data_IF_052571301609
#
_entry.id   IF_052571301609
#
_cell.length_a   1.000
_cell.length_b   1.000
_cell.length_c   1.000
_cell.angle_alpha   90.00
_cell.angle_beta   90.00
_cell.angle_gamma   90.00
#
_symmetry.space_group_name_H-M   'P 1'
#
loop_
_entity.id
_entity.type
_entity.pdbx_description
1 polymer ?
#
# COMPACT_ATOMS: atom_id res chain seq x y z
N UNK A 1 15.17 -8.45 -30.28
CA UNK A 1 13.07 -8.37 -29.88
C UNK A 1 13.26 -6.92 -29.09
N UNK A 2 12.74 -5.45 -29.41
CA UNK A 2 12.65 -4.28 -28.64
C UNK A 2 11.53 -4.78 -27.60
N UNK A 3 11.56 -4.90 -26.93
CA UNK A 3 10.48 -4.75 -25.42
C UNK A 3 9.68 -3.38 -25.48
N UNK A 4 8.85 -3.79 -26.22
CA UNK A 4 8.01 -2.61 -25.93
C UNK A 4 7.69 -1.81 -24.28
N UNK A 5 7.64 -0.33 -23.97
CA UNK A 5 7.69 -0.22 -22.36
C UNK A 5 6.27 -0.99 -21.96
N UNK A 6 6.61 -0.91 -20.77
CA UNK A 6 5.51 -1.68 -19.90
C UNK A 6 4.17 0.21 -20.04
N UNK A 7 2.83 -0.15 -20.28
CA UNK A 7 2.00 0.96 -20.15
C UNK A 7 1.99 0.88 -18.71
N UNK A 8 2.17 1.92 -17.72
CA UNK A 8 1.60 2.54 -16.42
C UNK A 8 1.07 3.74 -16.53
N UNK A 9 -0.33 3.38 -16.72
CA UNK A 9 -1.46 4.22 -17.11
C UNK A 9 -1.73 4.55 -15.53
N UNK A 10 -1.65 5.95 -15.03
CA UNK A 10 -1.81 7.06 -14.11
C UNK A 10 -2.93 7.57 -13.97
N UNK A 11 -3.61 8.11 -12.58
CA UNK A 11 -4.90 8.73 -13.07
C UNK A 11 -6.23 8.36 -13.81
N UNK A 12 -6.66 8.73 -14.47
CA UNK A 12 -7.83 8.40 -15.27
C UNK A 12 -7.68 7.38 -16.76
N UNK A 13 -6.05 7.28 -16.57
CA UNK A 13 -5.59 6.32 -17.57
C UNK A 13 -6.04 5.06 -17.26
N UNK A 14 -5.66 4.66 -15.76
CA UNK A 14 -6.38 3.37 -15.68
C UNK A 14 -7.47 3.21 -14.93
N UNK A 15 -8.05 2.29 -14.22
CA UNK A 15 -9.32 1.71 -14.05
C UNK A 15 -8.60 0.76 -13.17
N UNK A 16 -8.98 0.66 -11.66
CA UNK A 16 -9.34 -0.58 -10.43
C UNK A 16 -7.70 -0.92 -9.81
N UNK A 17 -7.10 -2.12 -9.19
CA UNK A 17 -6.07 -2.06 -8.81
C UNK A 17 -4.27 -2.92 -9.05
N UNK A 18 -5.13 -3.00 -10.88
CA UNK A 18 -3.96 -3.57 -11.35
C UNK A 18 -2.74 -2.80 -11.36
N UNK A 19 -1.69 -4.10 -11.75
CA UNK A 19 -0.43 -3.61 -12.42
C UNK A 19 -0.14 -3.39 -13.41
N UNK A 20 1.36 -2.76 -14.35
CA UNK A 20 1.48 -2.54 -15.45
C UNK A 20 0.96 -3.73 -16.07
N UNK A 21 0.29 -3.65 -17.40
CA UNK A 21 0.52 -4.85 -18.26
C UNK A 21 1.45 -5.29 -18.61
N UNK A 22 1.96 -6.65 -18.53
CA UNK A 22 3.02 -7.16 -18.68
C UNK A 22 4.55 -6.68 -17.69
N UNK A 23 3.73 -6.16 -16.58
CA UNK A 23 4.87 -5.69 -15.58
C UNK A 23 5.27 -7.10 -14.72
N UNK A 24 6.05 -6.91 -13.51
CA UNK A 24 6.01 -7.93 -12.56
C UNK A 24 4.43 -8.40 -11.66
N UNK A 25 3.44 -7.47 -11.54
CA UNK A 25 2.60 -7.42 -10.91
C UNK A 25 1.35 -7.45 -11.41
N UNK A 26 1.13 -7.92 -13.06
CA UNK A 26 0.32 -8.10 -13.93
C UNK A 26 -0.98 -9.12 -13.45
N UNK A 27 -0.12 -10.08 -13.09
CA UNK A 27 -0.90 -11.44 -12.41
C UNK A 27 -1.61 -11.46 -10.87
N UNK A 28 -0.83 -10.52 -10.29
CA UNK A 28 -1.62 -10.43 -9.00
C UNK A 28 -2.96 -10.08 -8.47
N UNK A 29 -3.02 -9.06 -9.46
CA UNK A 29 -4.54 -8.63 -9.48
C UNK A 29 -5.06 -9.61 -10.05
N UNK A 30 -5.34 -10.51 -10.70
CA UNK A 30 -6.08 -11.71 -11.11
C UNK A 30 -6.66 -13.03 -9.88
N UNK A 31 -6.33 -12.90 -9.24
CA UNK A 31 -7.04 -14.13 -8.10
C UNK A 31 -7.12 -12.60 -6.45
N UNK A 32 -7.02 -13.44 -5.51
CA UNK A 32 -7.46 -13.22 -4.07
C UNK A 32 -6.29 -13.88 -3.48
N UNK A 33 -5.60 -12.85 -2.65
CA UNK A 33 -4.77 -13.64 -1.41
C UNK A 33 -5.79 -13.55 -0.01
N UNK A 34 -5.56 -14.81 0.49
CA UNK A 34 -4.97 -14.84 1.73
C UNK A 34 -4.21 -14.79 2.98
N UNK A 35 -4.50 -14.80 3.87
CA UNK A 35 -3.50 -14.37 5.06
C UNK A 35 -3.47 -15.98 5.42
N UNK A 36 -2.26 -16.61 5.49
CA UNK A 36 -2.11 -17.45 6.32
C UNK A 36 -1.64 -17.08 7.81
N UNK A 37 -2.35 -18.15 8.66
CA UNK A 37 -1.79 -17.91 10.44
C UNK A 37 -0.56 -17.67 10.32
N UNK A 38 0.25 -18.93 9.90
CA UNK A 38 1.31 -18.85 10.01
C UNK A 38 1.52 -19.94 11.38
N UNK A 39 3.26 -20.03 12.03
CA UNK A 39 3.50 -20.53 13.39
C UNK A 39 3.86 -19.64 13.98
N UNK A 40 3.34 -20.05 14.82
CA UNK A 40 3.62 -18.59 16.43
C UNK A 40 5.40 -18.32 16.50
N UNK A 41 5.85 -17.53 17.04
CA UNK A 41 7.15 -16.63 17.34
C UNK A 41 7.00 -16.67 18.93
N UNK A 42 8.45 -16.85 19.19
CA UNK A 42 8.63 -16.13 20.88
C UNK A 42 9.52 -15.07 20.40
N UNK A 43 9.71 -14.82 19.58
CA UNK A 43 10.85 -13.24 19.49
C UNK A 43 10.15 -12.18 19.21
N UNK A 44 10.01 -10.57 20.11
CA UNK A 44 9.91 -9.63 20.27
C UNK A 44 10.18 -8.82 19.46
N UNK A 45 11.45 -8.93 19.34
CA UNK A 45 12.07 -7.92 18.08
C UNK A 45 11.57 -6.81 17.37
N UNK A 46 11.56 -6.11 17.13
CA UNK A 46 11.29 -4.72 16.32
C UNK A 46 12.75 -4.22 15.73
N UNK A 47 13.52 -4.31 16.32
CA UNK A 47 15.27 -3.72 15.93
C UNK A 47 15.30 -4.07 14.54
N UNK A 48 14.72 -4.63 13.44
CA UNK A 48 14.95 -4.60 12.00
C UNK A 48 13.99 -4.06 11.32
N UNK A 49 13.21 -3.06 12.19
CA UNK A 49 12.03 -2.55 11.03
C UNK A 49 12.61 -1.06 11.15
N UNK A 50 12.14 -0.44 10.25
CA UNK A 50 12.06 1.09 9.78
C UNK A 50 12.03 1.79 11.10
N UNK A 51 12.64 2.69 11.43
CA UNK A 51 12.15 3.42 12.88
C UNK A 51 10.78 3.72 12.98
N UNK A 52 9.97 4.58 11.45
CA UNK A 52 8.70 4.68 11.65
C UNK A 52 7.54 3.52 12.10
N UNK A 53 7.93 2.65 11.08
CA UNK A 53 7.02 1.26 11.87
C UNK A 53 7.49 0.40 12.90
N UNK A 54 8.56 0.93 13.15
CA UNK A 54 8.61 0.87 14.80
C UNK A 54 7.48 1.84 15.96
N UNK A 55 7.51 2.68 15.88
CA UNK A 55 7.17 3.67 16.67
C UNK A 55 5.57 3.51 16.34
N UNK A 56 4.72 3.28 15.41
CA UNK A 56 3.68 2.78 14.70
C UNK A 56 3.04 1.46 15.69
N UNK A 57 4.05 0.63 15.24
CA UNK A 57 3.50 -0.73 16.27
C UNK A 57 3.62 -0.41 18.02
N UNK A 58 4.79 0.01 18.43
CA UNK A 58 5.21 0.49 19.82
C UNK A 58 3.94 1.03 20.53
N UNK A 59 3.45 2.28 19.37
CA UNK A 59 2.21 3.08 19.77
C UNK A 59 0.78 2.04 20.19
N UNK A 60 0.72 1.52 19.03
CA UNK A 60 -0.09 0.07 18.95
C UNK A 60 -0.63 -0.73 19.90
N UNK A 61 0.69 -1.25 20.40
CA UNK A 61 1.20 -2.50 21.78
C UNK A 61 0.01 -2.14 22.37
N UNK A 62 -0.83 -1.12 23.42
CA UNK A 62 -1.08 -0.97 24.52
C UNK A 62 -2.75 -1.70 24.41
N UNK A 63 -3.27 -1.59 23.14
CA UNK A 63 -4.66 -2.36 22.52
C UNK A 63 -4.21 -3.87 21.66
N UNK A 64 -2.95 -4.26 21.70
CA UNK A 64 -2.57 -5.86 21.13
C UNK A 64 -2.67 -6.75 22.03
N UNK A 65 -3.37 -7.97 21.79
CA UNK A 65 -2.45 -8.97 22.52
C UNK A 65 -1.52 -9.49 21.89
N UNK A 66 -0.90 -10.74 22.62
CA UNK A 66 0.30 -11.22 22.30
C UNK A 66 0.30 -11.50 20.42
N UNK A 67 -0.84 -13.04 20.23
CA UNK A 67 -1.01 -13.10 18.92
C UNK A 67 -1.26 -11.77 17.79
N UNK A 68 -2.11 -10.90 18.22
CA UNK A 68 -2.23 -10.02 17.08
C UNK A 68 -1.28 -8.97 17.20
N UNK A 69 0.12 -8.98 18.09
CA UNK A 69 1.10 -8.17 18.19
C UNK A 69 2.41 -9.10 17.52
N UNK A 70 2.18 -9.99 17.48
CA UNK A 70 3.00 -10.86 16.59
C UNK A 70 2.48 -10.97 15.05
N UNK A 71 1.59 -10.74 14.46
CA UNK A 71 1.00 -11.06 13.35
C UNK A 71 1.51 -9.42 12.68
N UNK A 72 1.25 -8.18 13.72
CA UNK A 72 1.37 -7.14 12.91
C UNK A 72 3.15 -7.25 12.75
N UNK A 73 3.84 -7.52 13.85
CA UNK A 73 5.09 -7.63 13.92
C UNK A 73 6.13 -8.41 12.62
N UNK A 74 5.26 -9.95 12.55
CA UNK A 74 6.15 -10.30 11.39
C UNK A 74 5.57 -9.52 9.67
N UNK A 75 4.55 -9.31 10.00
CA UNK A 75 3.72 -9.15 8.49
C UNK A 75 5.08 -7.67 8.28
N UNK A 76 5.10 -6.52 9.17
CA UNK A 76 5.88 -5.10 9.09
C UNK A 76 7.20 -5.91 8.77
N UNK A 77 7.95 -6.91 9.42
CA UNK A 77 9.35 -7.85 8.87
C UNK A 77 9.00 -8.20 7.32
N UNK A 78 8.19 -8.48 6.61
CA UNK A 78 8.03 -8.91 5.80
C UNK A 78 7.73 -8.01 4.40
N UNK A 79 6.57 -6.82 5.28
CA UNK A 79 6.64 -5.28 4.76
C UNK A 79 8.63 -4.80 4.56
N UNK A 80 9.22 -5.15 5.10
CA UNK A 80 11.04 -4.70 4.84
C UNK A 80 11.54 -5.65 3.84
N UNK A 81 11.33 -6.86 4.13
CA UNK A 81 12.04 -7.87 2.95
C UNK A 81 11.67 -7.76 1.66
N UNK A 82 10.03 -7.63 1.61
CA UNK A 82 9.07 -7.06 0.27
C UNK A 82 10.07 -5.77 -0.40
N UNK A 83 10.23 -4.56 0.73
CA UNK A 83 10.57 -3.63 0.31
C UNK A 83 11.94 -3.20 -0.47
N UNK A 84 12.91 -4.15 0.16
CA UNK A 84 14.08 -4.15 -0.26
C UNK A 84 14.43 -5.41 -1.10
N UNK A 85 13.74 -6.29 -1.39
CA UNK A 85 13.64 -7.39 -2.30
C UNK A 85 12.92 -7.35 -3.93
N UNK A 86 11.56 -6.45 -3.92
CA UNK A 86 10.48 -6.83 -4.81
C UNK A 86 10.12 -4.79 -5.30
N UNK A 87 10.09 -4.28 -4.09
CA UNK A 87 10.05 -2.80 -4.36
C UNK A 87 11.32 -1.47 -4.87
N UNK A 88 12.38 -2.07 -4.87
CA UNK A 88 13.74 -1.46 -4.61
C UNK A 88 13.87 -0.88 -6.36
N UNK A 89 14.24 0.02 -6.39
CA UNK A 89 14.15 0.43 -7.97
C UNK A 89 15.18 -0.62 -8.54
N UNK A 90 14.90 -0.88 -9.57
CA UNK A 90 15.79 -2.15 -10.41
C UNK A 90 15.99 -1.54 -12.02
N UNK A 91 17.29 -1.86 -12.89
CA UNK A 91 17.23 -1.21 -14.13
C UNK A 91 16.69 -2.74 -14.73
N UNK A 92 15.74 -2.94 -15.82
CA UNK A 92 15.37 -3.45 -16.08
C UNK A 92 15.79 -3.68 -18.01
N UNK A 93 15.74 -4.95 -18.73
CA UNK A 93 16.29 -5.14 -20.02
C UNK A 93 15.88 -3.94 -21.07
N UNK A 94 16.06 -3.38 -21.64
CA UNK A 94 16.30 -2.61 -22.88
C UNK A 94 17.29 -1.86 -23.73
N UNK A 95 17.13 -1.51 -24.98
CA UNK A 95 18.06 -1.12 -25.63
C UNK A 95 18.52 0.24 -25.57
N UNK A 96 18.42 1.10 -23.68
CA UNK A 96 18.79 1.78 -23.68
C UNK A 96 18.61 1.90 -22.20
N UNK A 97 18.51 2.57 -21.12
CA UNK A 97 18.28 2.55 -19.81
C UNK A 97 16.81 2.51 -19.40
N UNK A 98 16.51 1.46 -18.78
CA UNK A 98 15.40 1.58 -18.63
C UNK A 98 15.09 0.84 -16.95
N UNK A 99 14.31 2.31 -15.79
CA UNK A 99 14.25 1.35 -14.73
C UNK A 99 12.90 1.23 -13.98
N UNK A 100 12.40 0.41 -13.58
CA UNK A 100 11.30 0.03 -12.83
C UNK A 100 11.38 0.39 -11.39
N UNK A 101 10.65 1.33 -10.99
CA UNK A 101 10.72 1.27 -9.44
C UNK A 101 8.96 1.95 -9.37
N UNK A 102 8.94 2.19 -7.86
CA UNK A 102 7.88 2.07 -7.02
C UNK A 102 7.47 3.57 -6.76
N UNK A 103 6.52 3.98 -6.83
CA UNK A 103 6.34 5.71 -6.01
C UNK A 103 4.89 5.47 -5.02
N UNK A 104 5.25 5.94 -3.94
CA UNK A 104 3.77 6.47 -2.77
C UNK A 104 2.91 7.09 -3.61
N UNK A 105 1.83 6.40 -3.30
CA UNK A 105 0.46 7.39 -3.78
C UNK A 105 -0.11 7.56 -2.38
N UNK A 106 -1.09 8.62 -2.40
CA UNK A 106 -2.06 9.10 -1.09
C UNK A 106 -3.58 7.44 -1.35
N UNK A 107 -2.88 7.22 -0.06
CA UNK A 107 -4.51 6.13 0.21
C UNK A 107 -5.12 6.37 1.63
N UNK A 108 -6.98 6.71 1.71
CA UNK A 108 -7.08 6.45 2.14
C UNK A 108 -7.86 4.70 2.99
N UNK A 109 -7.70 4.29 4.28
CA UNK A 109 -7.48 3.41 4.93
C UNK A 109 -8.81 3.13 5.43
N UNK A 110 -9.66 2.21 5.16
CA UNK A 110 -10.94 1.79 6.01
C UNK A 110 -11.20 1.23 6.83
N UNK A 111 -10.93 0.47 8.35
CA UNK A 111 -11.50 0.13 9.02
C UNK A 111 -13.33 -0.50 8.90
N UNK A 112 -13.58 -1.56 8.74
CA UNK A 112 -15.44 -1.52 8.70
C UNK A 112 -15.52 -2.21 10.26
N UNK A 113 -16.97 -1.78 10.48
CA UNK A 113 -17.35 -2.50 11.44
C UNK A 113 -17.16 -3.84 12.12
N UNK A 114 -16.91 -4.48 13.29
CA UNK A 114 -16.17 -5.46 13.55
C UNK A 114 -14.64 -6.30 13.40
N UNK A 115 -13.91 -5.23 12.73
CA UNK A 115 -12.56 -5.62 12.49
C UNK A 115 -11.74 -5.37 13.63
N UNK A 116 -10.80 -5.72 13.20
CA UNK A 116 -9.58 -5.83 14.79
C UNK A 116 -8.73 -5.07 14.38
N UNK A 117 -8.49 -4.57 15.72
CA UNK A 117 -7.21 -3.73 15.95
C UNK A 117 -5.85 -3.76 14.69
N UNK A 118 -5.54 -4.93 15.08
CA UNK A 118 -4.45 -5.58 14.68
C UNK A 118 -4.36 -6.08 12.96
N UNK A 119 -5.58 -5.86 12.43
CA UNK A 119 -5.92 -5.45 11.29
C UNK A 119 -5.42 -4.25 10.62
N UNK A 120 -5.89 -3.41 11.53
CA UNK A 120 -5.81 -1.81 11.17
C UNK A 120 -4.25 -1.61 11.28
N UNK A 121 -3.70 -2.06 12.34
CA UNK A 121 -2.36 -1.61 12.78
C UNK A 121 -1.55 -2.23 10.98
N UNK A 122 -1.39 -3.16 10.65
CA UNK A 122 -0.84 -4.30 10.13
C UNK A 122 -0.76 -3.28 8.89
N UNK A 123 -2.17 -2.88 8.17
CA UNK A 123 -1.83 -1.94 6.84
C UNK A 123 -1.81 -0.14 7.20
N UNK A 124 -1.41 0.26 8.55
CA UNK A 124 -0.65 1.25 8.61
C UNK A 124 0.68 1.15 8.85
N UNK A 125 1.13 -0.02 8.62
CA UNK A 125 2.79 -0.66 8.94
C UNK A 125 2.38 -0.63 7.45
N UNK A 126 2.19 -1.20 6.45
CA UNK A 126 2.05 -1.00 5.33
C UNK A 126 2.57 0.42 4.30
N UNK A 127 1.38 0.73 4.85
CA UNK A 127 1.47 2.29 4.94
C UNK A 127 2.37 3.55 4.62
N UNK A 128 2.94 3.43 5.84
CA UNK A 128 4.01 3.68 7.06
C UNK A 128 5.17 3.24 6.11
N UNK A 129 5.65 1.92 5.52
CA UNK A 129 6.79 1.50 4.98
C UNK A 129 7.11 2.18 3.67
N UNK A 130 5.73 2.32 3.10
CA UNK A 130 5.94 2.68 1.62
C UNK A 130 5.68 3.89 1.43
N UNK A 131 5.75 5.02 2.74
CA UNK A 131 6.12 6.45 2.87
C UNK A 131 4.65 7.11 2.17
N UNK A 132 3.41 6.38 1.97
CA UNK A 132 2.08 7.04 1.42
C UNK A 132 1.62 7.92 2.46
N UNK A 133 0.85 9.04 2.01
CA UNK A 133 -0.14 9.96 2.53
C UNK A 133 -1.17 9.39 2.93
N UNK A 134 -1.77 9.28 3.95
CA UNK A 134 -2.90 8.49 5.09
C UNK A 134 -3.61 9.22 5.24
N UNK A 135 -4.44 8.79 4.87
CA UNK A 135 -6.00 9.22 5.58
C UNK A 135 -6.60 7.89 6.33
N UNK A 136 -7.25 7.73 7.22
CA UNK A 136 -7.90 6.76 8.07
C UNK A 136 -9.51 6.86 8.50
N UNK A 137 -10.22 6.34 8.02
CA UNK A 137 -11.53 6.31 8.58
C UNK A 137 -11.70 4.81 9.80
N UNK A 138 -12.15 4.56 10.67
CA UNK A 138 -12.23 3.53 11.19
C UNK A 138 -13.91 3.56 12.27
N UNK A 139 -14.08 2.30 12.28
CA UNK A 139 -15.27 1.72 13.34
C UNK A 139 -14.64 1.88 14.52
N UNK A 140 -13.24 1.53 14.55
CA UNK A 140 -12.43 1.36 16.02
C UNK A 140 -12.36 2.70 16.70
N UNK A 141 -12.57 3.06 17.88
CA UNK A 141 -11.68 3.51 18.77
C UNK A 141 -10.53 3.51 19.74
N UNK A 142 -9.21 4.27 18.48
CA UNK A 142 -7.96 3.84 18.54
C UNK A 142 -7.70 4.00 20.08
N UNK A 143 -6.32 3.46 20.62
CA UNK A 143 -5.86 3.74 21.62
C UNK A 143 -5.21 4.94 21.89
N UNK A 144 -4.78 5.55 22.39
CA UNK A 144 -4.73 7.35 23.10
C UNK A 144 -2.98 7.48 22.97
N UNK A 145 -1.80 6.00 22.54
CA UNK A 145 -0.49 6.76 21.98
C UNK A 145 -0.75 6.57 20.50
N UNK A 146 -1.43 5.48 19.82
CA UNK A 146 -1.77 5.56 18.27
C UNK A 146 -2.21 6.51 17.76
N UNK A 147 -3.22 6.85 18.68
CA UNK A 147 -4.09 8.51 18.21
C UNK A 147 -3.01 9.50 17.87
N UNK A 148 -2.73 9.65 19.29
CA UNK A 148 -1.41 10.95 19.21
C UNK A 148 -0.34 10.53 18.03
N UNK A 149 0.25 9.38 17.98
CA UNK A 149 1.45 9.44 16.82
C UNK A 149 0.93 9.62 15.08
N UNK A 150 -0.57 9.19 14.98
CA UNK A 150 -1.79 9.43 13.82
C UNK A 150 -1.54 10.97 13.54
N UNK A 151 -1.70 12.06 14.84
CA UNK A 151 -2.15 13.34 14.58
C UNK A 151 -0.78 13.73 14.33
N UNK A 152 0.30 13.35 15.16
CA UNK A 152 1.84 13.76 14.99
C UNK A 152 2.35 13.99 13.54
N UNK A 153 1.98 12.60 13.02
CA UNK A 153 1.60 12.10 11.37
C UNK A 153 1.28 12.76 10.50
N UNK A 154 -0.05 13.84 10.85
CA UNK A 154 -0.97 14.54 10.04
C UNK A 154 -2.00 13.91 9.84
N UNK A 155 -2.02 12.07 9.83
CA UNK A 155 -3.43 11.70 9.78
C UNK A 155 -4.76 11.89 9.72
N UNK A 156 -5.45 12.37 9.10
CA UNK A 156 -6.58 12.78 9.34
C UNK A 156 -7.85 11.61 9.45
N UNK A 157 -8.09 11.53 10.77
CA UNK A 157 -8.70 9.68 11.42
C UNK A 157 -10.29 10.48 11.91
N UNK A 158 -10.68 9.72 11.12
CA UNK A 158 -12.36 9.66 11.46
C UNK A 158 -12.72 8.56 12.20
N UNK A 159 -13.60 8.56 13.10
CA UNK A 159 -13.65 7.62 14.00
C UNK A 159 -15.68 7.48 13.84
N UNK A 160 -15.88 6.81 13.17
CA UNK A 160 -17.55 6.28 12.34
C UNK A 160 -17.55 5.03 11.84
N UNK A 161 -19.01 4.79 12.16
CA UNK A 161 -19.70 3.40 11.31
C UNK A 161 -19.91 3.19 10.09
N UNK A 162 -19.82 2.16 9.30
CA UNK A 162 -19.40 1.45 8.00
C UNK A 162 -20.75 2.78 7.17
N UNK A 163 -21.83 2.94 8.06
CA UNK A 163 -23.08 3.73 7.32
C UNK A 163 -22.66 5.46 7.10
N UNK A 164 -22.14 5.54 8.26
CA UNK A 164 -21.96 6.96 8.58
C UNK A 164 -20.44 7.31 7.39
N UNK A 165 -19.67 6.48 7.07
CA UNK A 165 -18.35 5.85 5.93
C UNK A 165 -18.93 6.12 4.74
N UNK A 166 -19.75 5.07 4.42
CA UNK A 166 -20.87 5.53 3.24
C UNK A 166 -21.18 6.33 2.37
N UNK A 167 -21.51 6.98 3.76
CA UNK A 167 -22.97 8.38 3.01
C UNK A 167 -21.81 9.69 3.01
N UNK A 168 -20.70 9.71 3.39
CA UNK A 168 -19.17 10.44 3.40
C UNK A 168 -18.88 10.14 2.42
N UNK A 169 -18.93 8.65 2.00
CA UNK A 169 -18.12 8.35 0.85
C UNK A 169 -18.39 9.11 -0.39
N UNK A 170 -20.02 8.89 -0.23
CA UNK A 170 -20.62 9.83 -1.76
C UNK A 170 -19.96 11.05 -2.14
N UNK A 171 -19.84 12.26 -1.21
CA UNK A 171 -19.92 13.17 -1.16
C UNK A 171 -18.23 13.52 -1.46
N UNK A 172 -17.39 12.53 -1.40
CA UNK A 172 -16.09 12.85 -1.57
C UNK A 172 -15.64 12.97 -2.99
N UNK A 173 -15.65 14.16 -3.85
CA UNK A 173 -15.59 14.49 -5.12
C UNK A 173 -14.85 15.29 -5.94
N UNK A 174 -13.46 14.21 -5.95
CA UNK A 174 -12.29 15.54 -7.10
C UNK A 174 -11.10 14.51 -7.08
N UNK A 175 -10.82 14.03 -7.90
CA UNK A 175 -9.65 13.25 -8.09
C UNK A 175 -9.11 11.66 -7.96
N UNK A 176 -8.52 10.79 -8.40
CA UNK A 176 -8.14 9.22 -8.37
C UNK A 176 -7.85 9.33 -7.18
N UNK A 177 -8.18 8.57 -6.17
CA UNK A 177 -8.62 7.80 -5.31
C UNK A 177 -8.72 6.63 -5.01
N UNK A 178 -7.29 6.04 -3.88
CA UNK A 178 -7.11 4.85 -3.35
C UNK A 178 -8.01 4.61 -2.00
N UNK A 179 -8.37 3.41 -2.22
CA UNK A 179 -9.20 3.06 -1.06
C UNK A 179 -8.40 1.22 -0.24
N UNK A 180 -8.00 1.46 0.79
CA UNK A 180 -7.76 0.49 0.90
C UNK A 180 -8.70 0.18 2.26
N UNK A 181 -9.75 -0.62 1.75
CA UNK A 181 -10.81 -1.54 2.93
C UNK A 181 -10.04 -2.73 3.42
N UNK A 182 -9.94 -2.53 4.92
CA UNK A 182 -10.23 -3.96 6.10
C UNK A 182 -11.79 -3.66 5.95
N UNK A 183 -12.03 -5.53 6.06
CA UNK A 183 -13.60 -6.11 6.08
C UNK A 183 -14.28 -5.12 5.52
N UNK A 184 -15.83 -5.59 6.06
CA UNK A 184 -16.97 -4.89 5.31
C UNK A 184 -17.00 -4.86 3.31
N UNK A 185 -18.19 -4.88 2.92
CA UNK A 185 -18.51 -4.51 1.68
C UNK A 185 -18.11 -3.85 0.73
N UNK A 186 -17.27 -3.82 -0.15
CA UNK A 186 -16.70 -3.17 -1.37
C UNK A 186 -17.55 -2.85 -2.60
N UNK A 187 -18.82 -4.01 -2.67
CA UNK A 187 -19.60 -3.39 -3.46
C UNK A 187 -20.71 -2.28 -3.00
N UNK A 188 -21.17 -2.61 -1.68
CA UNK A 188 -21.82 -0.80 -1.37
C UNK A 188 -20.65 -0.13 -1.02
N UNK A 189 -19.34 0.03 -0.90
CA UNK A 189 -18.66 1.18 -1.25
C UNK A 189 -18.76 1.48 -2.33
N UNK A 190 -18.63 0.58 -3.97
CA UNK A 190 -18.62 0.97 -5.20
C UNK A 190 -19.94 1.47 -5.65
N UNK A 191 -20.95 0.79 -5.16
CA UNK A 191 -22.58 1.72 -5.29
C UNK A 191 -22.27 3.27 -4.75
N UNK A 192 -21.81 3.67 -3.28
CA UNK A 192 -21.84 4.58 -2.69
C UNK A 192 -21.35 6.12 -3.63
N UNK A 193 -19.86 5.57 -4.37
CA UNK A 193 -19.15 6.23 -5.05
C UNK A 193 -19.94 6.50 -6.31
N UNK A 194 -20.79 5.74 -6.79
CA UNK A 194 -21.55 5.87 -8.03
C UNK A 194 -20.91 5.21 -8.85
N UNK A 195 -20.34 3.87 -8.35
CA UNK A 195 -19.56 3.18 -9.56
C UNK A 195 -18.55 3.98 -10.15
N UNK A 196 -17.50 4.97 -9.48
CA UNK A 196 -16.64 6.21 -10.27
C UNK A 196 -15.35 5.63 -10.68
N UNK A 197 -14.92 5.24 -11.99
CA UNK A 197 -13.87 4.87 -12.21
C UNK A 197 -12.46 5.80 -11.68
N UNK A 198 -12.39 6.60 -11.10
CA UNK A 198 -11.68 7.28 -10.40
C UNK A 198 -11.16 7.15 -9.44
N UNK A 199 -12.41 5.74 -8.78
CA UNK A 199 -12.13 5.15 -7.22
C UNK A 199 -11.52 4.34 -7.11
N UNK A 200 -10.30 3.37 -6.24
CA UNK A 200 -10.06 2.50 -6.86
C UNK A 200 -10.35 1.31 -5.55
N UNK A 201 -10.49 0.61 -5.51
CA UNK A 201 -11.01 -0.23 -3.83
C UNK A 201 -10.16 -1.17 -3.85
N UNK A 202 -9.12 -1.03 -2.75
CA UNK A 202 -8.24 -2.22 -2.67
C UNK A 202 -9.07 -2.83 -1.13
N UNK A 203 -10.12 -4.30 -1.48
CA UNK A 203 -10.76 -4.86 -0.22
C UNK A 203 -9.86 -6.47 -0.28
N UNK A 204 -8.87 -6.46 -0.13
CA UNK A 204 -8.53 -8.23 0.03
C UNK A 204 -8.10 -7.95 1.80
N UNK A 205 -8.43 -9.37 2.12
CA UNK A 205 -7.85 -9.63 3.45
C UNK A 205 -6.87 -8.42 4.05
N UNK A 206 -6.40 -8.02 5.07
CA UNK A 206 -5.14 -7.92 5.59
C UNK A 206 -4.19 -8.83 5.45
N UNK A 207 -3.26 -8.93 4.48
CA UNK A 207 -1.90 -10.34 4.40
C UNK A 207 -0.73 -9.82 5.35
N UNK A 208 -0.44 -10.90 6.00
CA UNK A 208 0.93 -11.05 6.46
C UNK A 208 1.90 -10.97 5.04
N UNK A 209 1.88 -11.06 3.92
CA UNK A 209 2.60 -10.66 2.70
C UNK A 209 2.82 -9.47 2.62
N UNK A 210 4.05 -8.96 2.49
CA UNK A 210 4.30 -7.45 2.37
C UNK A 210 4.41 -7.26 1.02
N UNK A 211 4.61 -8.72 0.12
CA UNK A 211 4.69 -8.34 -1.36
C UNK A 211 3.40 -7.48 -1.89
N UNK A 212 2.53 -8.08 -1.17
CA UNK A 212 1.42 -8.10 -1.77
C UNK A 212 0.49 -6.27 -1.24
N UNK A 213 0.59 -6.59 0.44
CA UNK A 213 0.12 -5.78 0.91
C UNK A 213 0.78 -3.92 0.73
N UNK A 214 2.13 -4.18 0.34
CA UNK A 214 2.04 -2.53 -0.21
C UNK A 214 1.83 -2.29 -1.22
N UNK A 215 1.73 -3.20 -2.26
CA UNK A 215 0.75 -2.74 -3.35
C UNK A 215 0.12 -1.67 -3.74
N UNK A 216 -1.41 -1.71 -2.80
CA UNK A 216 -2.47 -0.51 -2.65
C UNK A 216 -1.35 0.71 -2.55
N UNK A 217 -0.68 0.97 -1.69
CA UNK A 217 0.23 2.25 -1.45
C UNK A 217 1.40 2.50 -2.62
N UNK A 218 1.40 1.68 -3.68
CA UNK A 218 2.69 1.94 -4.57
C UNK A 218 1.73 2.17 -5.95
N UNK A 219 2.58 3.01 -6.71
CA UNK A 219 2.17 3.35 -8.36
C UNK A 219 3.91 2.51 -9.28
N UNK A 220 3.42 1.73 -9.52
CA UNK A 220 4.27 1.43 -11.03
C UNK A 220 5.24 2.29 -11.54
N UNK A 221 6.28 2.70 -12.04
CA UNK A 221 6.63 3.87 -12.75
C UNK A 221 7.92 3.04 -13.44
N UNK A 222 7.76 2.69 -14.72
CA UNK A 222 8.83 2.95 -15.87
C UNK A 222 9.40 4.19 -16.35
N UNK A 223 10.97 4.29 -16.22
CA UNK A 223 11.56 5.62 -17.23
C UNK A 223 12.48 4.76 -17.60
N UNK A 224 11.69 5.50 -19.02
CA UNK A 224 13.06 5.15 -19.78
C UNK A 224 13.80 6.41 -20.28
N UNK A 225 15.16 6.32 -20.36
CA UNK A 225 16.36 7.17 -21.11
C UNK A 225 17.15 6.86 -22.27
N UNK A 226 17.07 7.15 -23.55
CA UNK A 226 18.03 7.23 -24.58
C UNK A 226 19.59 7.37 -24.21
N UNK A 227 20.08 6.19 -23.88
CA UNK A 227 21.22 6.58 -23.74
C UNK A 227 22.59 6.56 -24.96
N UNK A 228 21.94 6.56 -26.26
CA UNK A 228 22.57 7.25 -27.29
C UNK A 228 22.06 8.71 -27.94
N UNK A 229 23.14 9.69 -28.09
CA UNK A 229 22.73 10.81 -29.24
C UNK A 229 23.64 10.71 -30.37
N UNK A 230 22.68 10.74 -31.60
CA UNK A 230 23.11 10.28 -33.11
C UNK A 230 23.88 9.15 -33.18
N UNK A 231 24.01 8.55 -32.38
CA UNK A 231 24.69 7.19 -32.39
C UNK A 231 25.86 7.12 -31.94
N UNK A 232 25.72 8.15 -30.78
CA UNK A 232 27.13 8.35 -29.72
C UNK A 232 26.57 7.99 -28.45
N UNK A 233 27.51 7.30 -27.34
CA UNK A 233 27.07 7.85 -25.87
C UNK A 233 26.81 8.65 -25.56
N UNK A 234 25.48 8.83 -24.38
CA UNK A 234 25.03 10.04 -23.98
C UNK A 234 25.68 10.22 -22.67
N UNK A 235 25.95 10.98 -21.95
CA UNK A 235 26.78 10.95 -20.47
C UNK A 235 25.25 10.88 -19.59
N UNK A 236 24.72 10.44 -20.15
CA UNK A 236 23.31 9.76 -19.24
C UNK A 236 23.13 8.28 -18.98
N UNK A 237 24.07 7.82 -19.52
CA UNK A 237 24.68 6.49 -19.72
C UNK A 237 25.50 6.45 -18.02
N UNK A 238 26.23 7.38 -18.25
CA UNK A 238 27.07 7.02 -16.52
C UNK A 238 26.46 7.55 -15.10
N UNK A 239 25.37 8.20 -15.35
CA UNK A 239 24.35 8.24 -14.01
C UNK A 239 23.96 6.59 -13.64
N UNK A 240 24.12 6.82 -12.22
CA UNK A 240 24.54 5.50 -11.58
C UNK A 240 22.72 5.85 -10.40
N UNK A 241 21.95 5.21 -10.13
CA UNK A 241 20.81 5.02 -9.30
C UNK A 241 20.82 5.02 -7.99
#
# INVERSE_FOLDING_TARGET
MTTKPWADPWKRSSVGPGGAIGGPNALLSLGRWLTEAGEESTDLALGALDPKVRALIEAATPGLDWRQFDFVRRAALSDEAAWQGAFAAVDVPAAGRRVLRYRPVPVVIRLSDGESLDALVRVLAAGTRARASLGLSTALKLPRPLRALLKERRVRVFVESDETWLARAAEVGSGSSRIRMIGGDPRALAEAVGGSPDVTIHAGEATRAGRIELLPFLAEQTVSVPTLRHGRPSPVADVRT
#
